data_IF_398511469303
#
_entry.id   IF_398511469303
#
_cell.length_a   1.000
_cell.length_b   1.000
_cell.length_c   1.000
_cell.angle_alpha   90.00
_cell.angle_beta   90.00
_cell.angle_gamma   90.00
#
_symmetry.space_group_name_H-M   'P 1'
#
loop_
_entity.id
_entity.type
_entity.pdbx_description
1 polymer ?
#
# COMPACT_ATOMS: atom_id res chain seq x y z
N UNK A 1 10.60 -1.92 -2.01
CA UNK A 1 9.87 -2.18 -3.65
C UNK A 1 8.66 -0.97 -3.60
N UNK A 2 7.68 -0.76 -2.89
CA UNK A 2 6.30 0.44 -3.44
C UNK A 2 7.49 1.78 -3.29
N UNK A 3 8.20 2.13 -2.57
CA UNK A 3 9.12 3.29 -2.42
C UNK A 3 9.78 3.52 -3.85
N UNK A 4 10.78 2.42 -3.85
CA UNK A 4 11.63 2.60 -5.42
C UNK A 4 10.20 2.18 -6.86
N UNK A 5 9.76 1.93 -6.56
CA UNK A 5 8.88 2.04 -7.81
C UNK A 5 8.02 3.67 -7.77
N UNK A 6 7.29 3.64 -6.59
CA UNK A 6 6.98 5.08 -6.62
C UNK A 6 7.86 6.25 -6.81
N UNK A 7 9.04 5.66 -6.59
CA UNK A 7 10.56 6.87 -7.21
C UNK A 7 10.46 6.69 -8.38
N UNK A 8 10.70 6.09 -9.14
CA UNK A 8 10.74 5.87 -10.82
C UNK A 8 9.63 6.68 -11.75
N UNK A 9 8.40 6.64 -10.81
CA UNK A 9 7.16 7.54 -11.74
C UNK A 9 7.53 8.85 -11.21
N UNK A 10 7.83 9.11 -10.08
CA UNK A 10 8.37 10.32 -9.52
C UNK A 10 9.49 11.22 -10.51
N UNK A 11 10.57 10.38 -10.73
CA UNK A 11 11.51 11.02 -11.74
C UNK A 11 11.10 11.20 -13.00
N UNK A 12 9.89 10.06 -13.50
CA UNK A 12 9.73 10.15 -14.94
C UNK A 12 8.65 11.05 -15.02
N UNK A 13 7.59 11.71 -13.86
CA UNK A 13 6.74 12.42 -14.42
C UNK A 13 7.30 13.68 -13.80
N UNK A 14 7.57 13.94 -12.47
CA UNK A 14 8.76 15.60 -11.88
C UNK A 14 7.24 16.26 -11.09
N UNK A 15 6.42 15.69 -11.28
CA UNK A 15 4.62 16.83 -10.95
C UNK A 15 5.82 17.38 -9.15
N UNK A 16 5.07 18.84 -9.36
CA UNK A 16 5.01 19.67 -8.71
C UNK A 16 4.12 19.26 -7.50
N UNK A 17 4.52 19.62 -6.08
CA UNK A 17 3.98 19.21 -5.12
C UNK A 17 2.81 20.53 -4.28
N UNK A 18 1.75 20.26 -3.84
CA UNK A 18 0.87 21.38 -3.55
C UNK A 18 1.45 22.54 -3.19
N UNK A 19 2.35 22.14 -1.85
CA UNK A 19 3.17 23.30 -0.92
C UNK A 19 3.81 24.09 -1.63
N UNK A 20 4.50 23.39 -2.93
CA UNK A 20 5.32 24.02 -3.60
C UNK A 20 4.84 25.11 -4.90
N UNK A 21 3.87 24.82 -5.23
CA UNK A 21 2.51 25.60 -5.69
C UNK A 21 2.30 26.81 -4.63
N UNK A 22 1.50 26.29 -3.61
CA UNK A 22 1.25 27.62 -2.84
C UNK A 22 1.48 27.41 -1.36
N UNK A 23 2.61 28.20 -1.49
CA UNK A 23 3.76 28.48 0.12
C UNK A 23 2.45 28.88 1.51
N UNK A 24 1.58 29.33 1.04
CA UNK A 24 0.24 29.60 2.00
C UNK A 24 -0.13 28.43 2.66
N UNK A 25 -0.24 27.08 1.93
CA UNK A 25 -0.34 26.04 2.83
C UNK A 25 0.49 25.39 4.18
N UNK A 26 1.20 26.18 4.37
CA UNK A 26 2.32 25.80 5.39
C UNK A 26 1.89 24.62 5.94
N UNK A 27 2.58 23.58 5.01
CA UNK A 27 2.46 22.13 5.67
C UNK A 27 3.26 22.00 7.31
N UNK A 28 2.69 21.33 8.01
CA UNK A 28 3.21 20.60 9.19
C UNK A 28 3.82 20.21 9.64
N UNK A 29 4.31 19.38 8.33
CA UNK A 29 5.82 18.80 8.34
C UNK A 29 6.50 19.08 7.19
N UNK A 30 8.06 18.52 7.40
CA UNK A 30 8.78 19.02 5.93
C UNK A 30 8.69 18.55 4.66
N UNK A 31 8.39 18.86 4.21
CA UNK A 31 7.81 18.76 2.08
C UNK A 31 9.06 18.30 1.34
N UNK A 32 9.05 16.64 1.20
CA UNK A 32 9.90 16.06 0.78
C UNK A 32 10.78 16.89 -0.44
N UNK A 33 12.43 16.75 -0.95
CA UNK A 33 12.50 16.80 -1.90
C UNK A 33 12.58 15.82 -3.03
N UNK A 34 11.87 15.70 -3.59
CA UNK A 34 11.48 14.74 -4.29
C UNK A 34 9.93 15.35 -5.06
N UNK A 35 9.43 14.66 -6.33
CA UNK A 35 8.01 14.86 -6.93
C UNK A 35 7.16 14.13 -6.02
N UNK A 36 5.69 15.17 -6.53
CA UNK A 36 5.00 14.82 -5.70
C UNK A 36 4.12 13.31 -6.45
N UNK A 37 4.15 12.94 -7.65
CA UNK A 37 3.40 11.67 -8.26
C UNK A 37 4.21 10.47 -8.41
N UNK A 38 3.81 9.56 -7.82
CA UNK A 38 2.25 9.00 -7.19
C UNK A 38 2.73 9.39 -5.96
N UNK A 39 2.33 8.89 -4.99
CA UNK A 39 1.76 8.77 -3.44
C UNK A 39 3.02 7.99 -3.15
N UNK A 40 3.79 7.64 -2.73
CA UNK A 40 4.42 6.96 -2.27
C UNK A 40 4.19 6.14 -0.93
N UNK A 41 3.33 7.47 0.46
CA UNK A 41 2.89 6.75 1.31
C UNK A 41 1.33 5.88 1.03
N UNK A 42 0.67 6.47 -0.01
CA UNK A 42 -0.53 5.59 -0.20
C UNK A 42 -0.07 3.97 -1.29
N UNK A 43 1.15 3.88 -1.74
CA UNK A 43 1.50 2.74 -2.43
C UNK A 43 1.72 2.29 -1.21
N UNK A 44 2.67 2.53 -0.18
CA UNK A 44 3.28 1.42 1.05
C UNK A 44 2.16 0.91 1.40
N UNK A 45 1.05 1.69 1.90
CA UNK A 45 0.17 1.77 2.46
C UNK A 45 -0.66 1.05 2.25
N UNK A 46 -1.38 0.92 1.29
CA UNK A 46 -2.22 -0.14 0.38
C UNK A 46 -1.69 -1.57 0.07
N UNK A 47 -0.33 -1.53 -0.08
CA UNK A 47 0.71 -2.85 -0.72
C UNK A 47 0.52 -3.71 1.07
N UNK A 48 0.58 -2.79 2.13
CA UNK A 48 0.97 -3.13 2.86
C UNK A 48 -0.68 -4.22 4.00
N UNK A 49 -1.90 -3.53 3.50
CA UNK A 49 -2.91 -3.79 3.52
C UNK A 49 -3.47 -4.99 2.97
N UNK A 50 -2.74 -5.17 1.85
CA UNK A 50 -3.28 -6.25 0.80
C UNK A 50 -1.83 -7.67 1.14
N UNK A 51 -0.72 -7.35 1.86
CA UNK A 51 -0.01 -8.63 1.97
C UNK A 51 -0.51 -9.11 3.39
N UNK A 52 -0.67 -8.00 4.64
CA UNK A 52 -1.15 -8.74 5.84
C UNK A 52 -2.85 -9.46 5.16
N UNK A 53 -3.79 -8.87 4.50
CA UNK A 53 -5.15 -9.26 3.95
C UNK A 53 -4.44 -10.79 3.62
N UNK A 54 -3.92 -11.03 3.15
CA UNK A 54 -3.28 -12.13 2.31
C UNK A 54 -2.65 -13.83 3.06
N UNK A 55 -2.37 -12.52 4.50
CA UNK A 55 -1.58 -13.77 5.46
C UNK A 55 -2.46 -14.08 6.56
N UNK A 56 -3.50 -13.10 7.07
CA UNK A 56 -4.50 -13.34 7.94
C UNK A 56 -5.03 -14.26 7.86
N UNK A 57 -5.48 -15.62 9.09
CA UNK A 57 -6.58 -16.29 9.26
C UNK A 57 -7.76 -16.43 8.77
N UNK A 58 -8.53 -17.11 7.33
CA UNK A 58 -9.89 -17.26 6.87
C UNK A 58 -10.99 -18.16 7.49
N UNK A 59 -10.47 -19.00 8.67
CA UNK A 59 -11.62 -19.58 9.46
C UNK A 59 -11.99 -18.59 10.15
N UNK A 60 -13.47 -19.27 10.27
CA UNK A 60 -14.43 -18.10 11.50
C UNK A 60 -13.70 -18.61 12.87
N UNK A 61 -14.44 -17.36 13.63
CA UNK A 61 -13.66 -17.06 14.80
C UNK A 61 -15.60 -17.26 15.30
N UNK A 62 -15.28 -18.14 16.78
CA UNK A 62 -16.95 -18.53 17.15
C UNK A 62 -18.15 -19.04 16.45
N UNK A 63 -17.62 -19.43 15.62
CA UNK A 63 -19.12 -19.65 14.56
C UNK A 63 -20.09 -18.64 13.83
N UNK A 64 -19.53 -17.75 14.40
CA UNK A 64 -20.99 -16.68 13.38
C UNK A 64 -19.69 -16.32 12.07
N UNK A 65 -19.49 -17.01 10.61
CA UNK A 65 -19.12 -16.74 9.56
C UNK A 65 -18.17 -15.49 9.32
N UNK A 66 -17.54 -14.71 10.47
CA UNK A 66 -16.38 -13.78 10.60
C UNK A 66 -15.07 -14.76 10.98
N UNK A 67 -14.12 -14.07 10.20
CA UNK A 67 -12.75 -14.25 10.31
C UNK A 67 -11.88 -13.18 10.62
N UNK A 68 -10.58 -13.34 11.05
CA UNK A 68 -9.82 -12.39 10.99
C UNK A 68 -9.44 -11.22 9.87
N UNK A 69 -9.50 -12.07 8.76
CA UNK A 69 -9.55 -11.26 7.28
C UNK A 69 -10.46 -10.89 7.08
N UNK A 70 -11.45 -11.52 7.12
CA UNK A 70 -13.02 -10.85 7.17
C UNK A 70 -13.06 -9.23 7.57
N UNK A 71 -12.86 -8.98 8.77
CA UNK A 71 -13.10 -7.73 9.83
C UNK A 71 -11.51 -6.91 9.14
N UNK A 72 -10.62 -7.70 8.89
CA UNK A 72 -9.89 -6.63 8.81
C UNK A 72 -9.99 -6.22 7.17
N UNK A 73 -10.33 -7.14 6.21
CA UNK A 73 -10.81 -6.18 4.76
C UNK A 73 -10.96 -4.53 5.11
N UNK A 74 -12.05 -4.56 5.69
CA UNK A 74 -12.69 -3.13 5.73
C UNK A 74 -11.60 -2.28 6.68
N UNK A 75 -11.75 -2.65 7.78
CA UNK A 75 -10.74 -1.79 8.74
C UNK A 75 -9.11 -1.77 8.19
N UNK A 76 -8.52 -2.47 7.65
CA UNK A 76 -7.24 -2.18 6.68
C UNK A 76 -7.06 -1.41 5.40
N UNK A 77 -8.42 -1.64 4.72
CA UNK A 77 -8.43 -0.75 3.44
C UNK A 77 -8.84 0.58 3.59
N UNK A 78 -9.75 0.96 4.70
CA UNK A 78 -9.99 2.51 5.50
C UNK A 78 -8.43 3.42 6.20
N UNK A 79 -7.74 2.37 6.63
CA UNK A 79 -6.61 3.01 7.00
C UNK A 79 -5.76 3.42 6.21
N UNK A 80 -5.72 2.56 5.32
CA UNK A 80 -4.53 2.59 4.67
C UNK A 80 -4.94 4.08 3.65
N UNK A 81 -6.09 4.01 3.27
CA UNK A 81 -7.02 5.42 2.52
C UNK A 81 -6.65 6.51 3.30
N UNK A 82 -6.68 6.76 5.30
CA UNK A 82 -7.03 7.67 5.86
C UNK A 82 -5.08 7.55 5.73
N UNK A 83 -4.01 6.80 5.80
CA UNK A 83 -2.80 7.57 5.72
C UNK A 83 -2.23 8.55 4.05
N UNK A 84 -3.23 7.89 3.71
CA UNK A 84 -3.07 8.68 2.11
C UNK A 84 -3.29 9.95 2.36
N UNK A 85 -4.87 10.13 2.67
CA UNK A 85 -5.60 11.47 2.43
C UNK A 85 -5.16 12.02 3.66
N UNK A 86 -4.29 11.52 4.72
CA UNK A 86 -3.79 12.46 5.74
C UNK A 86 -2.25 13.57 4.80
N UNK A 87 -2.24 12.85 4.06
CA UNK A 87 -0.96 13.60 2.54
C UNK A 87 -1.29 14.41 2.15
N UNK A 88 -2.95 14.29 1.78
CA UNK A 88 -3.16 15.23 0.92
C UNK A 88 -4.13 16.64 1.99
N UNK A 89 -4.66 16.40 3.08
CA UNK A 89 -4.70 17.28 3.94
C UNK A 89 -3.00 18.51 4.61
N UNK A 90 -2.30 17.45 4.74
CA UNK A 90 -1.11 18.27 4.80
C UNK A 90 -0.30 18.98 3.90
N UNK A 91 -1.02 19.03 2.89
CA UNK A 91 -0.68 19.50 1.73
C UNK A 91 0.33 19.53 0.71
N UNK A 92 0.99 17.83 1.15
CA UNK A 92 1.99 17.27 0.36
C UNK A 92 1.58 16.46 -0.99
N UNK A 93 0.47 16.26 -0.78
CA UNK A 93 -0.11 15.22 -2.50
C UNK A 93 -1.42 15.70 -2.81
N UNK A 94 -1.40 16.04 -4.07
CA UNK A 94 -3.01 15.76 -4.56
C UNK A 94 -4.03 14.24 -4.19
N UNK A 95 -4.94 14.48 -4.51
CA UNK A 95 -5.99 13.49 -4.34
C UNK A 95 -5.55 12.58 -5.56
N UNK A 96 -5.06 12.32 -6.51
CA UNK A 96 -4.38 11.88 -8.07
C UNK A 96 -3.52 10.86 -7.75
N UNK A 97 -2.67 11.90 -7.10
CA UNK A 97 -1.41 10.83 -6.46
C UNK A 97 -1.20 10.18 -5.46
N UNK A 98 -2.48 10.31 -4.79
CA UNK A 98 -3.09 8.83 -3.91
C UNK A 98 -3.10 8.09 -4.33
N UNK A 99 -4.82 8.50 -5.74
CA UNK A 99 -5.16 7.74 -6.45
C UNK A 99 -4.40 6.44 -7.40
N UNK A 100 -3.53 7.23 -7.69
CA UNK A 100 -1.97 6.34 -8.67
C UNK A 100 -1.31 5.86 -7.69
N UNK A 101 -1.13 6.10 -5.84
CA UNK A 101 -0.42 5.25 -5.03
C UNK A 101 -1.30 3.80 -4.80
N UNK A 102 -2.03 3.84 -4.84
CA UNK A 102 -3.19 2.80 -4.48
C UNK A 102 -2.95 2.14 -5.90
N UNK A 103 -3.30 2.79 -7.11
CA UNK A 103 -3.49 1.50 -8.30
C UNK A 103 -1.92 0.97 -8.07
N UNK A 104 -0.64 1.62 -8.39
CA UNK A 104 0.62 0.90 -8.37
C UNK A 104 0.76 -0.10 -6.82
N UNK A 105 -0.02 0.19 -5.76
CA UNK A 105 0.53 -1.01 -4.99
C UNK A 105 -0.39 -1.93 -5.13
N UNK A 106 -1.29 -2.19 -6.05
CA UNK A 106 -2.40 -3.31 -6.83
C UNK A 106 -1.92 -3.67 -7.83
N UNK A 107 -0.83 -2.79 -8.65
CA UNK A 107 -0.91 -4.07 -10.03
C UNK A 107 1.03 -4.45 -9.33
N UNK A 108 1.92 -3.91 -8.55
CA UNK A 108 2.53 -4.81 -7.39
C UNK A 108 2.74 -5.92 -6.89
N UNK A 109 1.77 -5.82 -6.40
CA UNK A 109 1.27 -7.02 -5.30
C UNK A 109 0.32 -7.89 -6.36
N UNK A 110 -0.19 -7.66 -7.55
CA UNK A 110 -1.01 -9.10 -8.52
C UNK A 110 0.23 -9.28 -9.29
N UNK A 111 1.11 -8.22 -9.22
CA UNK A 111 2.18 -9.14 -10.80
C UNK A 111 3.63 -9.44 -9.51
N UNK A 112 4.08 -9.06 -8.61
CA UNK A 112 5.25 -9.39 -8.12
C UNK A 112 4.84 -9.61 -6.48
N UNK A 113 3.27 -10.17 -5.85
CA UNK A 113 3.55 -10.41 -4.29
C UNK A 113 2.66 -11.36 -4.06
N UNK A 114 2.15 -12.10 -5.35
CA UNK A 114 0.70 -12.93 -5.11
C UNK A 114 1.36 -14.16 -4.28
N UNK A 115 0.74 -14.85 -3.52
CA UNK A 115 0.91 -15.49 -3.04
C UNK A 115 0.80 -16.76 -3.45
N UNK A 116 1.35 -18.33 -3.72
CA UNK A 116 1.36 -18.81 -4.12
C UNK A 116 -0.17 -19.71 -4.14
N UNK A 117 -1.00 -19.60 -3.16
CA UNK A 117 -2.64 -20.04 -3.11
C UNK A 117 -3.29 -19.82 -4.26
N UNK A 118 -2.55 -19.09 -4.98
CA UNK A 118 -3.18 -18.95 -6.42
C UNK A 118 -3.31 -19.81 -7.25
N UNK A 119 -2.36 -20.74 -7.06
CA UNK A 119 -2.14 -21.78 -8.11
C UNK A 119 -0.56 -21.70 -8.01
N UNK A 120 0.28 -22.34 -8.98
CA UNK A 120 2.01 -22.38 -8.64
C UNK A 120 2.30 -21.70 -10.30
N UNK A 121 1.05 -21.59 -10.79
CA UNK A 121 1.43 -20.61 -12.54
C UNK A 121 1.15 -18.82 -11.72
N UNK A 122 0.43 -18.16 -10.73
CA UNK A 122 0.60 -17.30 -10.04
C UNK A 122 1.56 -16.81 -8.74
N UNK A 123 2.21 -17.40 -8.72
CA UNK A 123 3.77 -17.58 -7.49
C UNK A 123 3.98 -16.37 -7.45
N UNK A 124 4.08 -15.58 -6.20
CA UNK A 124 5.77 -14.82 -6.45
C UNK A 124 7.01 -15.54 -6.43
N UNK A 125 7.60 -14.69 -7.97
CA UNK A 125 8.53 -14.90 -8.72
C UNK A 125 9.97 -14.86 -7.34
N UNK A 126 9.83 -14.16 -6.09
CA UNK A 126 10.56 -13.74 -5.19
C UNK A 126 10.91 -14.84 -4.22
N UNK A 127 11.53 -15.76 -4.42
CA UNK A 127 11.48 -17.34 -3.67
C UNK A 127 11.66 -16.55 -2.04
N UNK A 128 12.46 -15.83 -1.59
CA UNK A 128 13.20 -15.15 -0.24
C UNK A 128 11.57 -14.54 -0.11
N UNK A 129 10.66 -14.22 -0.58
CA UNK A 129 9.44 -13.53 -0.20
C UNK A 129 7.92 -14.35 0.22
N UNK A 130 7.99 -15.74 -0.73
CA UNK A 130 7.88 -16.71 -0.35
C UNK A 130 7.95 -17.39 0.81
N UNK A 131 8.89 -17.85 1.03
CA UNK A 131 9.56 -18.19 2.62
C UNK A 131 9.00 -17.43 3.80
N UNK A 132 8.97 -15.62 3.57
CA UNK A 132 8.80 -14.83 4.48
C UNK A 132 6.84 -14.75 4.69
N UNK A 133 6.60 -15.17 3.63
CA UNK A 133 5.26 -15.66 4.02
C UNK A 133 4.61 -16.69 4.79
N UNK A 134 5.30 -17.36 4.15
CA UNK A 134 5.10 -19.42 4.90
C UNK A 134 4.93 -19.00 6.42
N UNK A 135 6.44 -18.13 7.06
CA UNK A 135 6.84 -17.98 8.22
C UNK A 135 6.14 -16.99 8.96
N UNK A 136 5.04 -16.34 8.09
CA UNK A 136 4.37 -14.93 9.01
C UNK A 136 3.19 -15.95 8.81
N UNK A 137 2.89 -16.78 8.29
CA UNK A 137 1.44 -17.46 8.62
C UNK A 137 1.21 -18.23 9.68
N UNK A 138 2.30 -18.84 10.63
CA UNK A 138 2.97 -19.71 10.80
C UNK A 138 2.46 -18.77 12.64
N UNK A 139 2.81 -17.59 12.48
CA UNK A 139 2.76 -16.38 13.40
C UNK A 139 1.39 -16.46 13.66
N UNK A 140 0.18 -17.00 13.13
CA UNK A 140 -1.32 -16.51 12.79
C UNK A 140 -2.06 -17.67 13.31
N UNK A 141 -1.13 -19.02 13.36
CA UNK A 141 -1.87 -20.27 13.31
C UNK A 141 -1.64 -21.00 15.37
#
# INVERSE_FOLDING_TARGET
MALFASQYWKNKYKRVRPAQLFPGLMPPIATPGHASFPSGHAAQAQLVYRCLLSLLPTASIGGGGQSVASMFTVAGERLARRIARNREIAGLHYASDSIAGRILAHKIYDQILTPALAGPAHASPMKIYRALVDLARQEWT
#
